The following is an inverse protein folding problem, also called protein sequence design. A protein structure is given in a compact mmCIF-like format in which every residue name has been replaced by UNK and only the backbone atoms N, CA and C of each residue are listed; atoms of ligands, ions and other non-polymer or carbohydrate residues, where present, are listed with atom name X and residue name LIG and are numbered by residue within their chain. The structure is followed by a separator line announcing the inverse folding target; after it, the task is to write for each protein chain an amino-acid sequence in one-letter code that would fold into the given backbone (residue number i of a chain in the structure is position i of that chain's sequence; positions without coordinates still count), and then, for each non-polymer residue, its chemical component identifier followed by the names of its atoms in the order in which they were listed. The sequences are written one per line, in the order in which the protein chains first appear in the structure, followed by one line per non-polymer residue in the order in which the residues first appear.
data_IF_674722329664
#
_entry.id   IF_674722329664
#
_cell.length_a   1.000
_cell.length_b   1.000
_cell.length_c   1.000
_cell.angle_alpha   90.00
_cell.angle_beta   90.00
_cell.angle_gamma   90.00
#
_symmetry.space_group_name_H-M   'P 1'
#
loop_
_entity.id
_entity.type
_entity.pdbx_description
1 polymer ?
#
# COMPACT_ATOMS: atom_id res chain seq x y z
N UNK A 1 30.15 9.97 7.39
CA UNK A 1 30.46 10.86 6.31
C UNK A 1 28.99 11.31 6.58
N UNK A 2 29.07 12.77 6.89
CA UNK A 2 27.68 13.52 7.18
C UNK A 2 27.43 13.72 5.44
N UNK A 3 26.52 13.14 4.61
CA UNK A 3 25.81 13.79 3.74
C UNK A 3 25.20 15.71 3.99
N UNK A 4 25.82 16.06 2.89
CA UNK A 4 25.05 17.81 2.70
C UNK A 4 23.95 17.38 2.52
N UNK A 5 22.99 17.82 3.37
CA UNK A 5 21.54 18.18 3.12
C UNK A 5 21.50 19.32 2.58
N UNK A 6 20.81 19.44 1.71
CA UNK A 6 20.48 20.46 0.76
C UNK A 6 19.27 21.21 0.59
N UNK A 7 18.61 21.88 1.12
CA UNK A 7 17.20 22.33 1.02
C UNK A 7 17.23 23.11 0.02
N UNK A 8 16.00 22.96 -0.81
CA UNK A 8 15.50 23.48 -2.01
C UNK A 8 14.16 24.18 -2.09
N UNK A 9 13.48 24.81 -2.24
CA UNK A 9 12.37 25.57 -2.83
C UNK A 9 12.00 25.35 -4.27
N UNK A 10 10.79 24.41 -4.82
CA UNK A 10 10.08 25.01 -5.64
C UNK A 10 9.71 26.05 -6.23
N UNK A 11 9.08 26.21 -7.52
CA UNK A 11 8.33 27.95 -7.78
C UNK A 11 7.46 28.17 -7.07
N UNK A 12 6.43 27.25 -6.39
CA UNK A 12 5.34 27.07 -6.24
C UNK A 12 5.38 27.74 -4.10
N UNK A 13 6.88 27.44 -3.82
CA UNK A 13 7.09 28.01 -2.46
C UNK A 13 7.38 26.60 -1.74
N UNK A 14 7.21 25.45 -1.68
CA UNK A 14 7.56 24.26 -1.18
C UNK A 14 8.64 24.09 -1.37
N UNK A 15 9.18 23.47 0.03
CA UNK A 15 10.37 23.24 0.41
C UNK A 15 10.39 21.90 0.85
N UNK A 16 11.67 21.38 0.00
CA UNK A 16 11.98 20.22 0.47
C UNK A 16 13.67 19.98 0.16
N UNK A 17 14.42 18.42 0.90
CA UNK A 17 15.88 18.77 1.35
C UNK A 17 16.20 17.22 0.51
N UNK A 18 17.26 17.31 0.25
CA UNK A 18 18.00 16.53 -0.82
C UNK A 18 19.01 15.93 0.18
N UNK A 19 19.27 14.89 0.35
CA UNK A 19 20.60 14.30 1.18
C UNK A 19 20.95 12.87 -0.64
N UNK A 20 22.02 12.43 0.07
CA UNK A 20 22.72 11.33 -0.52
C UNK A 20 21.86 10.03 -0.36
N UNK A 21 20.68 10.44 -1.76
CA UNK A 21 20.32 9.15 -2.12
C UNK A 21 18.44 9.21 -1.95
N UNK A 22 17.97 10.45 -1.26
CA UNK A 22 16.67 10.69 -0.66
C UNK A 22 16.27 11.72 -1.24
N UNK A 23 15.16 11.62 -1.55
CA UNK A 23 14.57 13.55 -1.38
C UNK A 23 13.27 13.46 -0.25
N UNK A 24 13.20 14.51 0.73
CA UNK A 24 12.05 14.49 1.26
C UNK A 24 11.61 15.64 2.14
N UNK A 25 10.57 16.08 2.37
CA UNK A 25 9.57 17.14 2.79
C UNK A 25 9.39 16.49 4.42
N UNK A 26 9.26 17.88 5.13
CA UNK A 26 8.72 18.03 6.73
C UNK A 26 7.19 18.32 6.82
N UNK A 27 6.70 17.21 7.83
CA UNK A 27 5.32 17.60 8.17
C UNK A 27 4.95 17.50 9.50
N UNK A 28 4.79 18.44 10.51
CA UNK A 28 5.16 18.61 11.81
C UNK A 28 6.38 18.26 12.76
N UNK A 29 7.26 18.25 12.10
CA UNK A 29 8.97 17.80 12.88
C UNK A 29 9.22 16.53 12.31
N UNK A 30 8.12 15.70 11.15
CA UNK A 30 8.69 14.13 10.58
C UNK A 30 8.95 14.19 9.20
N UNK A 31 9.42 13.45 8.52
CA UNK A 31 10.01 13.04 7.80
C UNK A 31 8.85 12.35 6.74
N UNK A 32 8.57 12.56 5.42
CA UNK A 32 7.91 11.94 4.04
C UNK A 32 8.86 11.88 2.95
N UNK A 33 9.18 10.63 2.86
CA UNK A 33 9.77 10.68 1.88
C UNK A 33 9.38 10.45 0.24
N UNK A 34 10.05 11.64 -0.42
CA UNK A 34 9.56 11.95 -1.88
C UNK A 34 9.89 11.62 -3.11
N UNK A 35 11.35 10.91 -3.03
CA UNK A 35 11.80 10.54 -4.13
C UNK A 35 13.06 9.33 -3.54
N UNK A 36 13.23 8.34 -4.00
CA UNK A 36 14.68 7.69 -3.64
C UNK A 36 15.27 7.19 -4.99
N UNK A 37 17.04 7.30 -5.01
CA UNK A 37 17.70 6.93 -6.23
C UNK A 37 17.51 5.58 -6.00
N UNK A 38 17.34 4.77 -7.10
CA UNK A 38 17.37 3.48 -6.79
C UNK A 38 18.22 3.27 -7.87
N UNK A 39 19.12 2.17 -7.67
CA UNK A 39 20.17 1.54 -8.61
C UNK A 39 19.16 0.39 -9.65
N UNK A 40 19.52 0.18 -11.12
CA UNK A 40 18.95 -0.76 -11.80
C UNK A 40 18.98 -2.32 -10.84
N UNK A 41 19.96 -2.37 -10.62
CA UNK A 41 19.98 -4.47 -9.98
C UNK A 41 19.86 -4.24 -8.43
N UNK A 42 19.15 -2.86 -7.76
CA UNK A 42 18.55 -3.27 -6.23
C UNK A 42 17.49 -3.64 -6.26
N UNK A 43 17.56 -5.30 -5.56
CA UNK A 43 16.06 -6.05 -5.42
C UNK A 43 14.96 -5.98 -4.13
N UNK A 44 16.07 -5.19 -3.17
CA UNK A 44 15.84 -5.05 -1.85
C UNK A 44 16.44 -3.37 -1.47
N UNK A 45 14.49 -2.81 -1.17
CA UNK A 45 15.30 -1.17 -0.14
C UNK A 45 14.86 -1.51 1.12
N UNK A 46 16.11 -1.29 1.78
CA UNK A 46 15.56 -0.43 3.19
C UNK A 46 15.56 0.73 3.24
N UNK A 47 14.10 1.02 3.66
CA UNK A 47 13.61 2.59 3.79
C UNK A 47 14.12 2.88 5.26
N UNK A 48 14.58 4.22 5.76
CA UNK A 48 15.46 4.62 6.88
C UNK A 48 13.76 4.71 7.88
N UNK A 49 14.37 4.17 9.43
CA UNK A 49 13.19 5.11 10.36
C UNK A 49 13.38 6.32 10.33
N UNK A 50 14.68 6.63 10.44
CA UNK A 50 14.82 8.37 10.37
C UNK A 50 15.96 9.09 10.08
N UNK A 51 15.93 10.36 9.08
CA UNK A 51 16.33 11.08 8.11
C UNK A 51 16.78 12.42 8.37
N UNK A 52 18.35 12.78 9.08
CA UNK A 52 18.76 14.21 9.57
C UNK A 52 18.02 14.12 10.84
N UNK A 53 17.93 13.18 11.85
CA UNK A 53 17.05 13.07 12.72
C UNK A 53 15.58 13.14 12.81
N UNK A 54 14.62 13.17 11.40
CA UNK A 54 13.41 12.91 11.65
C UNK A 54 12.90 11.74 11.63
N UNK A 55 11.94 11.88 12.24
CA UNK A 55 11.12 10.52 12.16
C UNK A 55 10.44 10.04 10.72
N UNK A 56 10.63 8.93 9.80
CA UNK A 56 10.08 8.73 8.41
C UNK A 56 8.84 8.36 9.12
N UNK A 57 7.69 8.91 8.79
CA UNK A 57 6.39 8.54 8.85
C UNK A 57 5.48 8.47 7.59
N UNK A 58 6.02 8.94 6.11
CA UNK A 58 5.50 8.81 4.98
C UNK A 58 6.24 8.52 3.80
N UNK A 59 5.77 7.52 2.79
CA UNK A 59 6.36 7.55 1.36
C UNK A 59 4.97 8.20 0.48
N UNK A 60 5.95 9.10 -0.31
CA UNK A 60 5.35 9.59 -1.42
C UNK A 60 4.98 10.98 -1.91
N UNK A 61 4.14 11.54 -2.19
CA UNK A 61 4.09 12.71 -3.29
C UNK A 61 3.25 13.82 -2.22
N UNK A 62 3.81 13.81 -0.86
CA UNK A 62 3.18 15.33 -0.22
C UNK A 62 3.89 16.10 -0.90
N UNK A 63 3.20 16.76 -1.70
CA UNK A 63 3.28 17.95 -2.56
C UNK A 63 4.19 17.81 -3.89
N UNK A 64 4.87 16.61 -3.96
CA UNK A 64 5.44 16.16 -5.68
C UNK A 64 4.93 16.77 -6.79
N UNK A 65 3.04 16.96 -6.80
CA UNK A 65 2.95 17.32 -8.39
C UNK A 65 3.09 18.93 -8.41
N UNK A 66 3.87 19.78 -7.88
CA UNK A 66 4.29 20.89 -8.44
C UNK A 66 5.56 21.27 -8.21
N UNK A 67 6.52 20.39 -8.35
CA UNK A 67 7.90 20.59 -8.60
C UNK A 67 8.00 20.45 -10.01
N UNK A 68 7.72 19.19 -10.63
CA UNK A 68 7.99 19.52 -11.98
C UNK A 68 6.98 19.73 -13.10
N UNK A 69 6.14 19.75 -12.72
CA UNK A 69 4.46 20.26 -13.84
C UNK A 69 3.90 18.92 -14.40
N UNK A 70 4.62 17.82 -15.00
CA UNK A 70 3.92 17.63 -15.79
C UNK A 70 4.50 15.59 -14.75
N UNK A 71 3.49 15.07 -15.31
CA UNK A 71 3.47 13.31 -14.25
C UNK A 71 4.02 13.35 -12.86
N UNK A 72 3.09 13.13 -12.32
CA UNK A 72 3.28 12.59 -10.58
C UNK A 72 3.56 11.09 -10.86
N UNK A 73 4.67 10.73 -10.58
CA UNK A 73 4.92 9.13 -10.20
C UNK A 73 5.07 9.06 -8.94
N UNK A 74 4.92 7.81 -8.49
CA UNK A 74 5.33 7.23 -7.04
C UNK A 74 6.50 6.96 -7.09
N UNK A 75 6.67 6.56 -5.98
CA UNK A 75 8.10 6.51 -5.75
C UNK A 75 9.07 5.25 -6.11
N UNK A 76 8.00 4.30 -6.22
CA UNK A 76 8.65 3.32 -7.01
C UNK A 76 7.67 2.52 -8.28
N UNK A 77 6.74 3.50 -8.79
CA UNK A 77 6.34 3.54 -9.93
C UNK A 77 6.58 2.83 -10.85
N UNK A 78 6.36 1.80 -11.61
CA UNK A 78 7.23 1.29 -12.80
C UNK A 78 8.53 0.51 -12.45
N UNK A 79 9.05 0.34 -11.42
CA UNK A 79 9.94 -0.02 -10.90
C UNK A 79 10.13 -2.15 -11.19
N UNK A 80 10.94 -2.16 -11.88
CA UNK A 80 11.04 -3.39 -12.54
C UNK A 80 11.94 -4.56 -12.08
N UNK A 81 13.08 -3.76 -11.07
CA UNK A 81 14.17 -4.70 -9.91
C UNK A 81 13.49 -4.73 -9.07
N UNK A 82 13.01 -4.00 -8.67
CA UNK A 82 12.56 -3.96 -6.82
C UNK A 82 11.27 -5.07 -6.78
N UNK A 83 12.00 -6.20 -5.49
CA UNK A 83 11.04 -7.36 -5.22
C UNK A 83 10.55 -6.90 -3.71
N UNK A 84 11.04 -6.67 -2.91
CA UNK A 84 10.79 -6.13 -1.59
C UNK A 84 11.69 -4.81 -1.09
N UNK A 85 10.67 -4.05 -0.47
CA UNK A 85 10.47 -2.52 0.36
C UNK A 85 10.46 -2.87 1.66
N UNK A 86 11.37 -2.91 2.64
CA UNK A 86 11.67 -2.75 4.17
C UNK A 86 11.02 -1.21 4.47
N UNK A 87 9.77 -1.21 5.13
CA UNK A 87 9.14 -0.27 5.54
C UNK A 87 9.42 0.40 6.31
N UNK A 88 9.68 1.37 7.07
CA UNK A 88 9.59 2.57 8.35
C UNK A 88 9.11 1.84 9.08
N UNK A 89 9.83 1.34 10.53
CA UNK A 89 8.70 1.26 11.91
C UNK A 89 7.46 2.05 12.16
N UNK A 90 8.04 3.24 12.20
CA UNK A 90 6.91 4.23 12.24
C UNK A 90 6.14 5.13 11.46
N UNK A 91 5.91 4.15 9.92
CA UNK A 91 5.03 4.31 9.06
C UNK A 91 4.02 5.24 8.89
N UNK A 92 3.12 5.86 9.04
CA UNK A 92 1.17 6.59 9.22
C UNK A 92 0.71 6.65 7.77
N UNK A 93 1.91 6.67 6.64
CA UNK A 93 1.00 6.51 5.28
C UNK A 93 2.38 6.09 4.37
N UNK A 94 1.42 6.02 3.24
CA UNK A 94 1.85 5.65 2.18
C UNK A 94 0.89 6.46 1.12
N UNK A 95 1.53 7.15 -0.07
CA UNK A 95 0.66 7.65 -1.22
C UNK A 95 -0.14 7.22 -2.03
N UNK A 96 -1.13 7.82 -2.91
CA UNK A 96 -1.17 6.87 -4.30
C UNK A 96 -0.20 6.45 -4.58
N UNK A 97 -0.25 5.40 -5.37
CA UNK A 97 0.39 4.79 -6.54
C UNK A 97 1.68 4.56 -6.79
N UNK A 98 2.30 4.64 -5.18
CA UNK A 98 3.55 4.45 -5.02
C UNK A 98 4.20 3.69 -5.53
N UNK A 99 3.64 2.02 -5.29
CA UNK A 99 4.31 1.26 -5.76
C UNK A 99 3.68 0.90 -7.27
N UNK A 100 2.73 1.50 -7.74
CA UNK A 100 1.94 0.99 -8.98
C UNK A 100 2.88 0.33 -10.04
N UNK A 101 2.45 -0.72 -10.93
CA UNK A 101 3.16 -1.46 -11.91
C UNK A 101 4.66 -1.88 -11.42
N UNK A 102 4.66 -2.04 -9.71
CA UNK A 102 6.13 -2.62 -9.61
C UNK A 102 6.31 -4.16 -9.69
N UNK A 103 7.45 -4.76 -9.66
CA UNK A 103 7.82 -5.77 -9.33
C UNK A 103 8.18 -6.39 -8.45
N UNK A 104 7.37 -5.84 -7.18
CA UNK A 104 7.33 -6.10 -5.50
C UNK A 104 6.67 -7.80 -5.39
N UNK A 105 6.93 -8.31 -4.67
CA UNK A 105 6.89 -9.64 -4.49
C UNK A 105 6.33 -10.08 -3.18
N UNK A 106 6.57 -8.97 -1.96
CA UNK A 106 6.32 -9.39 -0.98
C UNK A 106 6.27 -7.63 -0.27
N UNK A 107 5.13 -7.53 0.71
CA UNK A 107 5.16 -6.13 1.44
C UNK A 107 4.73 -6.64 3.22
N UNK A 108 5.60 -5.96 3.80
CA UNK A 108 4.86 -6.04 5.38
C UNK A 108 4.42 -4.32 5.83
N UNK A 109 3.55 -3.93 6.22
CA UNK A 109 3.15 -2.83 6.59
C UNK A 109 2.77 -3.10 8.23
N UNK A 110 3.96 -1.91 8.80
CA UNK A 110 3.89 -1.64 9.92
C UNK A 110 2.17 -1.37 10.96
N UNK A 111 2.51 -1.90 12.34
CA UNK A 111 0.94 -1.49 13.10
C UNK A 111 0.86 -0.34 13.17
N UNK A 112 1.75 1.24 12.58
CA UNK A 112 1.72 2.36 12.76
C UNK A 112 0.37 2.98 11.27
N UNK A 113 0.76 1.90 10.28
CA UNK A 113 0.23 2.52 9.21
C UNK A 113 -1.18 2.32 9.33
N UNK A 114 -1.76 3.72 8.92
CA UNK A 114 -3.24 3.96 9.11
C UNK A 114 -3.81 4.47 7.89
N UNK A 115 -3.17 5.04 6.54
CA UNK A 115 -3.16 5.52 5.59
C UNK A 115 -2.83 4.69 4.23
N UNK A 116 -3.09 4.21 3.33
CA UNK A 116 -2.67 3.85 1.97
C UNK A 116 -3.22 4.42 1.09
N UNK A 117 -2.98 5.13 -0.10
CA UNK A 117 -3.68 6.13 -1.32
C UNK A 117 -3.82 5.27 -2.19
N UNK A 118 -5.06 5.35 -2.79
CA UNK A 118 -5.37 4.68 -3.98
C UNK A 118 -4.55 4.73 -4.75
N UNK A 119 -4.60 3.15 -5.56
CA UNK A 119 -3.94 1.97 -6.34
C UNK A 119 -2.38 1.87 -6.38
N UNK A 120 -2.36 2.32 -4.68
CA UNK A 120 -1.08 1.92 -4.08
C UNK A 120 0.17 0.92 -4.54
N UNK A 121 -0.63 0.20 -4.65
CA UNK A 121 0.08 -1.30 -5.42
C UNK A 121 -0.57 -2.18 -6.42
N UNK A 122 -1.24 -1.21 -7.34
CA UNK A 122 -2.29 -1.11 -8.47
C UNK A 122 -1.26 -2.20 -9.50
N UNK A 123 -1.65 -3.34 -10.17
CA UNK A 123 -1.06 -3.73 -11.01
C UNK A 123 0.67 -4.26 -10.87
N UNK A 124 0.88 -4.89 -9.42
CA UNK A 124 1.93 -5.30 -8.77
C UNK A 124 1.78 -6.70 -9.58
N UNK A 125 1.70 -7.22 -10.66
CA UNK A 125 1.66 -8.74 -10.95
C UNK A 125 2.28 -9.56 -10.47
N UNK A 126 3.71 -9.42 -9.35
CA UNK A 126 4.39 -10.39 -8.97
C UNK A 126 4.08 -10.67 -7.22
N UNK A 127 3.09 -9.53 -7.01
CA UNK A 127 2.89 -9.62 -5.05
C UNK A 127 2.29 -10.72 -5.19
N UNK A 128 2.71 -11.34 -4.23
CA UNK A 128 2.19 -13.06 -3.93
C UNK A 128 2.09 -12.73 -2.23
N UNK A 129 2.47 -11.74 -1.29
CA UNK A 129 2.86 -12.23 0.08
C UNK A 129 2.29 -10.20 0.72
N UNK A 130 1.10 -10.36 1.60
CA UNK A 130 1.09 -9.22 1.52
C UNK A 130 0.46 -9.47 3.53
N UNK A 131 1.59 -8.65 4.41
CA UNK A 131 1.32 -8.48 5.53
C UNK A 131 0.49 -7.33 6.38
N UNK A 132 -0.24 -7.30 7.14
CA UNK A 132 -0.77 -5.96 7.97
C UNK A 132 -0.43 -5.96 9.10
N UNK A 133 -0.18 -4.81 9.56
CA UNK A 133 -0.32 -4.44 10.84
C UNK A 133 -1.63 -4.03 11.53
N UNK A 134 -2.20 -4.09 12.79
CA UNK A 134 -3.71 -3.18 12.95
C UNK A 134 -3.58 -1.88 12.84
N UNK A 135 -3.03 -1.26 12.13
CA UNK A 135 -3.47 0.17 11.72
C UNK A 135 -4.32 0.55 10.99
N UNK A 136 -4.38 0.26 9.66
CA UNK A 136 -5.24 0.26 8.75
C UNK A 136 -6.42 -0.23 9.05
N UNK A 137 -7.70 1.04 8.71
CA UNK A 137 -9.18 0.99 8.29
C UNK A 137 -9.53 1.07 7.24
N UNK A 138 -9.19 1.29 6.36
CA UNK A 138 -9.63 0.68 5.13
C UNK A 138 -8.57 0.24 3.75
N UNK A 139 -9.49 -0.72 3.15
CA UNK A 139 -8.68 -1.02 2.13
C UNK A 139 -8.98 -0.25 0.54
N UNK A 140 -8.29 1.01 0.48
CA UNK A 140 -8.36 1.90 -0.30
C UNK A 140 -8.77 1.44 -2.20
N UNK A 141 -9.26 2.33 -2.90
CA UNK A 141 -9.58 2.42 -3.89
C UNK A 141 -8.49 1.36 -4.53
N UNK A 142 -8.71 0.34 -5.35
CA UNK A 142 -7.60 0.23 -6.55
C UNK A 142 -6.63 -0.58 -5.91
N UNK A 143 -6.21 -0.59 -4.69
CA UNK A 143 -4.82 -0.88 -3.90
C UNK A 143 -3.98 -1.92 -4.60
N UNK A 144 -5.10 -3.47 -4.16
CA UNK A 144 -4.13 -4.11 -5.02
C UNK A 144 -5.03 -4.83 -6.50
N UNK A 145 -5.58 -3.60 -7.05
CA UNK A 145 -6.35 -3.77 -8.75
C UNK A 145 -4.80 -4.56 -9.52
N UNK A 146 -5.72 -5.77 -10.03
CA UNK A 146 -4.58 -6.14 -11.02
C UNK A 146 -3.39 -6.80 -10.57
N UNK A 147 -3.01 -7.10 -9.10
CA UNK A 147 -2.32 -8.18 -8.20
C UNK A 147 -2.33 -9.47 -8.86
N UNK A 148 -2.51 -9.99 -10.54
CA UNK A 148 -2.45 -11.19 -10.95
C UNK A 148 -1.84 -12.71 -10.35
N UNK A 149 -0.56 -12.30 -9.33
CA UNK A 149 -0.07 -13.10 -8.85
C UNK A 149 -0.57 -13.41 -6.86
N UNK A 150 -1.14 -12.67 -6.74
CA UNK A 150 -1.89 -12.64 -5.59
C UNK A 150 -2.68 -13.88 -4.75
N UNK A 151 -2.43 -14.93 -4.72
CA UNK A 151 -3.27 -16.34 -4.53
C UNK A 151 -4.14 -15.91 -2.89
N UNK A 152 -3.50 -15.60 -2.18
CA UNK A 152 -4.32 -15.47 -0.72
C UNK A 152 -4.03 -13.89 0.07
N UNK A 153 -4.85 -13.66 0.44
CA UNK A 153 -4.81 -12.53 1.62
C UNK A 153 -5.52 -12.70 2.96
N UNK A 154 -5.02 -12.11 4.24
CA UNK A 154 -5.36 -12.27 5.28
C UNK A 154 -5.84 -10.72 5.66
N UNK A 155 -7.33 -10.15 5.94
CA UNK A 155 -7.32 -8.83 6.35
C UNK A 155 -7.42 -8.71 8.18
N UNK A 156 -6.66 -7.73 8.48
CA UNK A 156 -6.67 -7.62 10.03
C UNK A 156 -7.60 -7.04 10.40
N UNK A 157 -8.20 -7.20 11.94
CA UNK A 157 -9.38 -7.07 12.45
C UNK A 157 -9.72 -5.76 12.16
N UNK A 158 -8.88 -4.87 12.00
CA UNK A 158 -8.89 -2.76 12.21
C UNK A 158 -9.33 -2.87 10.96
N UNK A 159 -9.61 -3.98 10.09
CA UNK A 159 -10.36 -3.47 8.15
C UNK A 159 -11.65 -3.11 8.73
N UNK A 160 -12.36 -1.92 8.54
CA UNK A 160 -13.89 -1.48 8.46
C UNK A 160 -14.41 -0.89 6.99
N UNK A 161 -13.51 -0.96 6.03
CA UNK A 161 -14.06 -1.00 4.58
C UNK A 161 -12.72 -1.37 3.85
N UNK A 162 -13.70 -2.33 2.69
CA UNK A 162 -12.85 -3.03 1.00
C UNK A 162 -13.48 -2.17 0.53
N UNK A 163 -12.76 -0.83 -0.39
CA UNK A 163 -13.59 0.79 -1.59
C UNK A 163 -13.25 -0.36 -2.60
N UNK A 164 -13.84 0.09 -3.70
CA UNK A 164 -14.29 0.07 -5.28
C UNK A 164 -12.92 -0.24 -5.74
N UNK A 165 -13.32 -1.68 -6.57
CA UNK A 165 -12.07 -2.11 -7.27
C UNK A 165 -10.37 -2.78 -6.54
N UNK A 166 -10.84 -2.64 -5.16
CA UNK A 166 -9.75 -2.86 -4.15
C UNK A 166 -8.81 -3.74 -4.82
N UNK A 167 -9.51 -5.35 -5.35
CA UNK A 167 -8.82 -6.52 -5.83
C UNK A 167 -9.34 -6.47 -7.26
N UNK A 168 -9.88 -6.00 -7.94
CA UNK A 168 -10.07 -5.74 -9.22
C UNK A 168 -9.34 -6.84 -10.30
N UNK A 169 -9.34 -7.78 -10.73
CA UNK A 169 -8.82 -8.30 -11.74
C UNK A 169 -7.16 -9.11 -11.13
N UNK A 170 -7.57 -9.66 -9.68
CA UNK A 170 -6.81 -10.43 -8.96
C UNK A 170 -7.53 -12.23 -8.98
N UNK A 171 -6.71 -12.19 -10.78
CA UNK A 171 -7.19 -13.44 -11.36
C UNK A 171 -6.70 -14.77 -10.89
N UNK A 172 -5.35 -14.61 -9.70
CA UNK A 172 -5.39 -15.97 -9.16
C UNK A 172 -5.83 -15.75 -7.19
N UNK A 173 -6.50 -14.96 -7.33
CA UNK A 173 -7.06 -14.91 -5.78
C UNK A 173 -8.12 -15.44 -5.75
N UNK A 174 -7.68 -16.67 -4.80
CA UNK A 174 -8.56 -17.96 -4.41
C UNK A 174 -9.27 -17.69 -3.18
N UNK A 175 -8.55 -17.22 -1.95
CA UNK A 175 -8.86 -16.98 -0.55
C UNK A 175 -8.96 -15.09 -0.31
N UNK A 176 -9.66 -14.44 0.31
CA UNK A 176 -9.65 -13.98 1.26
C UNK A 176 -10.33 -14.15 2.93
N UNK A 177 -9.59 -13.69 3.59
CA UNK A 177 -9.97 -13.83 5.06
C UNK A 177 -10.70 -12.34 5.90
N UNK A 178 -11.87 -12.78 5.67
CA UNK A 178 -12.31 -11.10 6.66
C UNK A 178 -12.58 -11.38 8.30
N UNK A 179 -12.04 -11.03 8.88
CA UNK A 179 -12.17 -11.15 10.63
C UNK A 179 -13.43 -10.28 11.21
N UNK A 180 -13.24 -9.09 10.52
CA UNK A 180 -14.28 -8.29 11.56
C UNK A 180 -15.91 -8.18 10.39
N UNK A 181 -16.64 -8.84 11.27
CA UNK A 181 -18.37 -8.45 11.09
C UNK A 181 -18.68 -7.77 10.51
N UNK A 182 -18.47 -5.96 10.80
CA UNK A 182 -18.93 -5.30 10.16
C UNK A 182 -18.10 -3.96 9.10
N UNK A 183 -16.99 -5.39 8.19
CA UNK A 183 -16.82 -4.65 7.14
C UNK A 183 -17.96 -4.17 5.97
N UNK A 184 -17.54 -2.66 5.07
CA UNK A 184 -18.28 -2.32 4.51
C UNK A 184 -17.45 -3.14 3.29
N UNK A 185 -18.23 -3.55 2.01
CA UNK A 185 -17.97 -4.07 1.16
C UNK A 185 -18.34 -3.19 0.00
N UNK A 186 -17.50 -2.74 -1.30
CA UNK A 186 -18.15 -2.22 -2.45
C UNK A 186 -17.94 -3.05 -3.25
N UNK A 187 -19.42 -2.83 -4.27
CA UNK A 187 -19.92 -4.16 -5.29
C UNK A 187 -18.85 -4.72 -6.35
N UNK A 188 -17.48 -3.76 -6.51
CA UNK A 188 -16.69 -3.24 -7.68
C UNK A 188 -15.21 -4.14 -6.88
N UNK A 189 -15.61 -4.30 -5.58
CA UNK A 189 -14.33 -4.44 -4.96
C UNK A 189 -13.59 -5.58 -5.50
N UNK A 190 -14.30 -7.05 -5.47
CA UNK A 190 -13.35 -8.30 -6.45
C UNK A 190 -13.97 -8.44 -8.09
N UNK A 191 -13.89 -7.36 -8.47
CA UNK A 191 -14.59 -7.50 -9.64
C UNK A 191 -13.26 -8.37 -10.80
N UNK A 192 -13.55 -9.46 -11.02
CA UNK A 192 -12.62 -10.26 -12.27
C UNK A 192 -11.55 -11.17 -11.08
N UNK A 193 -12.33 -11.44 -9.65
CA UNK A 193 -11.62 -12.72 -9.78
C UNK A 193 -12.56 -13.82 -9.11
N UNK A 194 -12.56 -14.40 -10.38
CA UNK A 194 -13.26 -15.33 -10.24
C UNK A 194 -13.20 -16.99 -9.98
N UNK A 195 -12.03 -16.67 -9.48
CA UNK A 195 -11.64 -17.79 -8.31
C UNK A 195 -12.18 -17.28 -6.75
N UNK A 196 -12.09 -16.45 -6.49
CA UNK A 196 -12.56 -16.41 -5.23
C UNK A 196 -13.10 -17.09 -4.33
N UNK A 197 -13.06 -17.22 -2.91
CA UNK A 197 -13.55 -17.84 -1.90
C UNK A 197 -13.62 -16.68 -0.85
N UNK A 198 -14.73 -16.06 -0.27
CA UNK A 198 -14.79 -15.41 1.01
C UNK A 198 -14.52 -16.32 2.08
N UNK A 199 -13.66 -16.21 3.49
CA UNK A 199 -13.95 -16.72 4.87
C UNK A 199 -13.86 -15.61 5.61
N UNK A 200 -14.82 -15.87 6.36
CA UNK A 200 -15.46 -14.82 7.60
C UNK A 200 -16.31 -15.07 8.31
N UNK A 201 -16.92 -14.79 9.05
CA UNK A 201 -17.40 -14.58 10.67
C UNK A 201 -19.25 -14.93 9.98
N UNK A 202 -20.11 -16.25 10.49
CA UNK A 202 -21.08 -16.04 10.29
C UNK A 202 -22.32 -15.26 10.19
N UNK A 203 -23.24 -14.98 9.79
CA UNK A 203 -23.95 -13.94 9.82
C UNK A 203 -22.71 -12.07 9.39
N UNK A 204 -21.84 -12.37 8.73
CA UNK A 204 -21.29 -11.08 8.73
C UNK A 204 -21.81 -10.27 7.60
N UNK A 205 -21.84 -9.04 7.46
CA UNK A 205 -21.47 -8.51 5.78
C UNK A 205 -20.89 -9.15 5.08
N UNK A 206 -19.68 -9.58 5.42
CA UNK A 206 -18.61 -10.34 4.20
C UNK A 206 -19.65 -11.63 3.68
N UNK A 207 -20.08 -12.22 5.13
CA UNK A 207 -21.44 -13.59 4.01
C UNK A 207 -22.44 -12.82 3.37
N UNK A 208 -23.08 -11.85 3.27
CA UNK A 208 -24.02 -11.07 3.39
C UNK A 208 -23.51 -11.14 1.73
N UNK A 209 -22.40 -10.27 1.42
CA UNK A 209 -21.92 -9.27 0.00
C UNK A 209 -21.74 -10.68 -0.82
N UNK A 210 -21.33 -12.02 -0.13
CA UNK A 210 -20.59 -13.14 -1.13
C UNK A 210 -21.76 -14.08 -1.35
N UNK A 211 -22.80 -14.12 -1.01
CA UNK A 211 -24.45 -14.38 -1.35
C UNK A 211 -24.88 -13.80 -2.21
N UNK A 212 -24.94 -12.31 -1.87
CA UNK A 212 -25.33 -10.89 -3.45
C UNK A 212 -24.49 -11.50 -4.57
N UNK A 213 -23.03 -11.75 -4.86
CA UNK A 213 -22.75 -11.68 -6.08
C UNK A 213 -22.42 -13.18 -5.91
N UNK A 214 -22.49 -13.78 -5.53
CA UNK A 214 -22.60 -15.16 -5.94
C UNK A 214 -20.94 -15.52 -5.80
N UNK A 215 -20.70 -15.53 -4.67
CA UNK A 215 -19.33 -15.96 -3.96
C UNK A 215 -18.97 -16.45 -3.58
N UNK A 216 -18.44 -17.94 -3.17
CA UNK A 216 -18.33 -18.91 -2.28
C UNK A 216 -17.94 -18.25 -0.98
N UNK A 217 -18.45 -18.80 0.46
CA UNK A 217 -18.60 -18.41 1.41
C UNK A 217 -17.87 -19.63 2.29
N UNK A 218 -17.26 -19.60 3.46
CA UNK A 218 -16.51 -20.54 4.03
C UNK A 218 -16.46 -20.05 5.72
N UNK A 219 -17.16 -20.52 6.50
CA UNK A 219 -17.27 -20.43 7.78
C UNK A 219 -15.54 -20.37 8.38
N UNK A 220 -15.38 -19.25 8.99
CA UNK A 220 -14.23 -19.46 9.78
C UNK A 220 -14.74 -20.09 11.22
N UNK A 221 -14.00 -20.88 11.27
CA UNK A 221 -13.74 -21.51 12.56
C UNK A 221 -12.99 -20.56 14.27
N UNK A 222 -14.17 -20.60 14.77
CA UNK A 222 -14.01 -19.55 16.10
C UNK A 222 -12.93 -20.51 16.92
N UNK A 223 -11.94 -19.84 16.55
CA UNK A 223 -10.53 -20.05 17.63
C UNK A 223 -10.76 -18.96 18.43
N UNK A 224 -11.67 -19.44 20.00
CA UNK A 224 -11.29 -18.19 20.85
C UNK A 224 -10.53 -17.88 21.41
#
# INVERSE_FOLDING_TARGET
LCGCTRKETTKQGFEYYITSGYNYTLKDGKAVLIEKTVNKDDEIINLPDEIDGYPVIGIGRYHYTFIYGETTRGMFENNESIKTVVLPSKLEMIDSQVFNWSSIQCIEFPNTLCNVGQFALSSCAYLTDVKFGEGLKTISMGMFSHCTALGEISLPKSIEKIASYAFEGCESLEKIVIYNNCVEIDDTAFEGCDKLTIYGIKGSYAEQYANEHNIPFEELDTIY
#
